data_IF_848051074763
#
_entry.id   IF_848051074763
#
_cell.length_a   1.000
_cell.length_b   1.000
_cell.length_c   1.000
_cell.angle_alpha   90.00
_cell.angle_beta   90.00
_cell.angle_gamma   90.00
#
_symmetry.space_group_name_H-M   'P 1'
#
loop_
_entity.id
_entity.type
_entity.pdbx_description
1 polymer ?
#
# COMPACT_ATOMS: atom_id res chain seq x y z
N UNK A 1 -5.95 -4.50 -2.82
CA UNK A 1 -6.68 -4.34 -3.48
C UNK A 1 -6.13 -3.40 -4.36
N UNK A 2 -6.67 -3.24 -5.75
CA UNK A 2 -6.10 -2.26 -7.03
C UNK A 2 -6.76 -0.49 -6.71
N UNK A 3 -8.15 -0.69 -6.14
CA UNK A 3 -8.52 0.38 -5.26
C UNK A 3 -8.24 0.65 -3.78
N UNK A 4 -7.34 0.22 -3.04
CA UNK A 4 -6.55 1.23 -2.00
C UNK A 4 -5.46 1.71 -2.43
N UNK A 5 -4.81 1.51 -3.56
CA UNK A 5 -2.90 2.35 -3.80
C UNK A 5 -3.68 3.92 -3.80
N UNK A 6 -4.90 4.26 -4.11
CA UNK A 6 -4.72 5.99 -4.43
C UNK A 6 -4.57 6.37 -3.40
N UNK A 7 -5.51 5.90 -2.10
CA UNK A 7 -5.47 6.32 -0.54
C UNK A 7 -3.69 5.94 0.00
N UNK A 8 -3.47 5.43 -0.20
CA UNK A 8 -2.01 4.97 0.23
C UNK A 8 -0.99 5.93 -0.56
N UNK A 9 -0.89 6.19 -1.90
CA UNK A 9 -0.14 7.02 -2.57
C UNK A 9 -0.67 8.69 -1.61
N UNK A 10 -1.39 8.71 -1.38
CA UNK A 10 -2.43 10.35 -0.61
C UNK A 10 -1.53 10.50 0.61
N UNK A 11 -1.61 9.07 1.45
CA UNK A 11 -1.19 9.52 2.89
C UNK A 11 0.84 9.63 2.52
N UNK A 12 1.40 8.83 1.84
CA UNK A 12 2.75 9.02 1.56
C UNK A 12 3.15 10.05 1.09
N UNK A 13 2.04 10.68 0.02
CA UNK A 13 3.00 12.22 -0.45
C UNK A 13 2.38 12.97 1.13
N UNK A 14 1.40 12.92 1.87
CA UNK A 14 1.05 14.05 3.31
C UNK A 14 2.26 13.41 4.09
N UNK A 15 2.97 12.03 3.88
CA UNK A 15 3.72 11.77 4.93
C UNK A 15 5.49 12.61 4.61
N UNK A 16 5.83 12.74 3.22
CA UNK A 16 6.71 13.22 1.92
C UNK A 16 6.65 14.64 2.70
N UNK A 17 5.95 15.29 2.31
CA UNK A 17 5.61 16.67 2.38
C UNK A 17 5.57 17.57 3.85
N UNK A 18 4.91 16.68 4.71
CA UNK A 18 4.88 17.08 5.99
C UNK A 18 5.41 16.13 7.46
N UNK A 19 6.89 15.88 7.17
CA UNK A 19 7.56 14.55 7.44
C UNK A 19 6.77 15.12 9.24
N UNK A 20 7.65 16.18 9.81
CA UNK A 20 7.14 16.05 11.36
C UNK A 20 6.00 16.09 11.95
N UNK A 21 5.18 16.27 10.86
CA UNK A 21 3.84 16.42 11.40
C UNK A 21 3.13 15.15 11.66
N UNK A 22 3.65 14.38 10.40
CA UNK A 22 2.94 12.82 10.11
C UNK A 22 3.68 12.34 10.83
N UNK A 23 4.49 12.46 11.20
CA UNK A 23 5.88 11.30 12.75
C UNK A 23 4.72 11.05 13.60
N UNK A 24 4.49 11.93 13.92
CA UNK A 24 3.45 12.54 15.32
C UNK A 24 2.15 12.06 15.05
N UNK A 25 1.27 11.04 14.59
CA UNK A 25 0.04 10.87 13.83
C UNK A 25 -1.18 11.05 15.62
N UNK A 26 -0.65 10.98 16.75
CA UNK A 26 -1.19 10.79 17.93
C UNK A 26 -2.73 12.08 18.21
N UNK A 27 -2.00 13.36 17.40
CA UNK A 27 -2.74 14.13 16.96
C UNK A 27 -4.01 14.08 16.24
N UNK A 28 -3.82 13.49 15.27
CA UNK A 28 -4.68 12.69 14.09
C UNK A 28 -6.17 12.81 14.51
N UNK A 29 -7.19 13.76 14.72
CA UNK A 29 -8.66 13.79 15.41
C UNK A 29 -9.94 12.76 14.06
N UNK A 30 -9.35 13.07 12.92
CA UNK A 30 -10.06 12.76 11.80
C UNK A 30 -8.84 12.26 10.51
N UNK A 31 -9.54 11.51 9.40
CA UNK A 31 -9.22 10.96 8.24
C UNK A 31 -10.42 11.07 7.64
N UNK A 32 -10.83 11.73 6.67
CA UNK A 32 -11.91 10.99 5.66
C UNK A 32 -11.50 10.96 3.84
N UNK A 33 -11.36 9.57 3.36
CA UNK A 33 -11.21 9.35 2.06
C UNK A 33 -12.23 9.53 1.03
N UNK A 34 -11.91 10.23 -0.19
CA UNK A 34 -12.82 9.84 -1.32
C UNK A 34 -12.36 9.16 -1.56
N UNK A 35 -13.82 8.06 -2.04
CA UNK A 35 -13.62 7.21 -3.21
C UNK A 35 -14.98 7.19 -4.33
N UNK A 36 -13.64 6.74 -5.28
CA UNK A 36 -14.68 6.83 -6.70
C UNK A 36 -15.35 5.12 -6.42
N UNK A 37 -16.50 5.07 -7.16
CA UNK A 37 -17.86 4.28 -7.09
C UNK A 37 -17.52 2.66 -6.95
N UNK A 38 -16.18 2.23 -7.28
CA UNK A 38 -15.78 1.02 -7.73
C UNK A 38 -14.88 0.73 -6.42
N UNK A 39 -14.53 1.70 -5.74
CA UNK A 39 -13.68 1.76 -4.54
C UNK A 39 -14.15 1.65 -3.65
N UNK A 40 -15.30 2.87 -3.04
CA UNK A 40 -16.24 2.94 -2.49
C UNK A 40 -16.92 1.49 -2.16
N UNK A 41 -17.41 0.51 -3.12
CA UNK A 41 -17.73 -0.23 -3.05
C UNK A 41 -17.40 -1.89 -2.39
N UNK A 42 -16.21 -1.75 -2.73
CA UNK A 42 -15.35 -3.53 -2.42
C UNK A 42 -14.45 -2.83 -1.23
N UNK A 43 -14.03 -1.61 -1.40
CA UNK A 43 -12.79 -1.00 0.10
C UNK A 43 -13.42 0.14 1.23
N UNK A 44 -14.41 0.70 0.78
CA UNK A 44 -15.01 1.75 1.31
C UNK A 44 -15.96 1.56 2.61
N UNK A 45 -16.09 0.32 3.09
CA UNK A 45 -17.08 -0.99 3.95
C UNK A 45 -16.24 -0.15 5.45
N UNK A 46 -16.62 -0.28 6.47
CA UNK A 46 -16.19 0.09 7.85
C UNK A 46 -15.99 -1.05 8.34
N UNK A 47 -14.20 -1.08 8.85
CA UNK A 47 -13.52 -2.17 8.99
C UNK A 47 -13.88 -2.55 10.63
N UNK A 48 -13.99 -3.92 10.89
CA UNK A 48 -14.50 -4.28 12.09
C UNK A 48 -13.12 -5.30 12.88
N UNK A 49 -12.79 -5.14 13.81
CA UNK A 49 -12.44 -6.84 14.61
C UNK A 49 -12.93 -8.01 14.41
N UNK A 50 -12.49 -9.17 14.77
CA UNK A 50 -11.50 -9.46 14.10
C UNK A 50 -10.93 -9.22 12.56
N UNK A 51 -10.11 -9.21 11.57
CA UNK A 51 -10.35 -8.67 10.16
C UNK A 51 -8.98 -9.71 9.93
N UNK A 52 -9.43 -10.34 8.77
CA UNK A 52 -8.28 -11.24 8.02
C UNK A 52 -7.70 -10.96 7.40
N UNK A 53 -6.33 -11.02 6.94
CA UNK A 53 -5.22 -10.90 6.19
C UNK A 53 -5.87 -10.17 4.64
N UNK A 54 -6.54 -11.19 4.04
CA UNK A 54 -7.25 -10.30 2.60
C UNK A 54 -8.14 -9.44 2.83
N UNK A 55 -9.30 -9.64 4.43
CA UNK A 55 -10.00 -8.09 4.80
C UNK A 55 -9.35 -7.12 4.70
N UNK A 56 -8.21 -7.02 5.74
CA UNK A 56 -7.25 -6.23 5.78
C UNK A 56 -6.34 -5.75 4.46
N UNK A 57 -6.22 -6.25 3.89
CA UNK A 57 -5.90 -5.31 2.12
C UNK A 57 -6.78 -5.07 1.25
N UNK A 58 -8.35 -5.35 1.54
CA UNK A 58 -9.07 -4.73 0.72
C UNK A 58 -9.41 -3.41 1.62
N UNK A 59 -9.53 -3.28 2.38
CA UNK A 59 -9.72 -2.11 3.41
C UNK A 59 -9.23 -0.77 2.81
N UNK A 60 -9.80 0.22 2.65
CA UNK A 60 -9.00 1.47 2.14
C UNK A 60 -9.07 1.79 3.75
N UNK A 61 -9.30 2.26 4.94
CA UNK A 61 -9.18 2.71 6.08
C UNK A 61 -7.57 2.02 6.84
N UNK A 62 -7.74 0.57 6.55
CA UNK A 62 -6.76 -0.49 7.12
C UNK A 62 -5.90 0.32 6.55
N UNK A 63 -5.67 0.01 5.23
CA UNK A 63 -4.39 0.16 4.50
C UNK A 63 -3.73 1.79 4.68
N UNK A 64 -4.62 2.80 4.42
CA UNK A 64 -4.28 3.97 4.56
C UNK A 64 -3.49 4.11 6.18
N UNK A 65 -4.14 3.75 7.35
CA UNK A 65 -4.11 3.88 8.78
C UNK A 65 -2.57 3.24 8.55
N UNK A 66 -2.98 1.53 8.26
CA UNK A 66 -0.89 1.34 8.21
C UNK A 66 0.12 1.66 7.00
N UNK A 67 -0.57 2.34 6.23
CA UNK A 67 0.52 3.46 5.55
C UNK A 67 1.36 4.38 7.35
N UNK A 68 0.23 5.11 7.57
CA UNK A 68 0.69 6.26 8.44
C UNK A 68 1.32 5.58 9.56
N UNK A 69 1.13 4.64 10.05
CA UNK A 69 1.79 4.00 11.40
C UNK A 69 3.27 3.15 10.78
N UNK A 70 3.28 2.89 9.57
CA UNK A 70 4.34 1.83 9.59
C UNK A 70 5.12 2.44 8.35
N UNK A 71 4.58 2.88 7.59
CA UNK A 71 5.13 3.91 6.50
C UNK A 71 5.01 3.15 5.12
N UNK A 72 4.35 1.68 4.93
CA UNK A 72 4.63 1.28 3.93
C UNK A 72 3.40 0.15 3.94
N UNK A 73 2.97 -0.58 3.31
CA UNK A 73 2.23 -1.21 2.99
C UNK A 73 2.64 -2.50 2.03
N UNK A 74 2.74 -3.95 3.18
CA UNK A 74 3.40 -4.92 2.10
C UNK A 74 2.94 -6.16 3.22
N UNK A 75 3.28 -7.44 2.29
CA UNK A 75 2.54 -8.24 3.00
C UNK A 75 2.92 -8.62 4.49
N UNK A 76 4.02 -8.32 5.03
CA UNK A 76 4.72 -8.65 6.55
C UNK A 76 3.81 -7.32 7.63
N UNK A 77 2.92 -6.58 6.83
CA UNK A 77 1.89 -5.83 7.18
C UNK A 77 0.64 -6.24 7.62
N UNK A 78 0.22 -7.61 6.99
CA UNK A 78 -0.47 -8.20 7.35
C UNK A 78 -0.74 -9.83 7.84
N UNK A 79 0.13 -9.76 9.29
CA UNK A 79 0.78 -11.12 9.89
C UNK A 79 -0.39 -10.96 11.10
N UNK A 80 -0.83 -11.84 11.62
CA UNK A 80 -1.83 -12.27 13.06
C UNK A 80 -1.43 -10.46 13.79
N UNK A 81 -0.09 -10.48 14.26
CA UNK A 81 0.76 -9.60 15.10
C UNK A 81 0.39 -8.09 14.34
N UNK A 82 0.20 -7.78 13.29
CA UNK A 82 0.03 -6.26 12.72
C UNK A 82 -1.46 -5.73 12.74
N UNK A 83 -2.12 -7.30 12.35
CA UNK A 83 -3.45 -7.22 12.29
C UNK A 83 -4.45 -6.92 13.48
N UNK A 84 -3.62 -6.81 14.72
CA UNK A 84 -4.24 -6.36 15.79
C UNK A 84 -3.61 -5.39 16.53
N UNK A 85 -2.49 -4.16 15.79
CA UNK A 85 -1.85 -3.12 16.06
C UNK A 85 -3.02 -2.14 16.43
N UNK A 86 -2.70 -1.62 17.90
CA UNK A 86 -4.09 -0.58 17.86
C UNK A 86 -3.42 1.03 17.84
N UNK A 87 -2.67 1.28 17.33
CA UNK A 87 -2.22 2.53 16.78
C UNK A 87 -3.22 2.34 15.51
N UNK A 88 -2.91 1.25 14.47
CA UNK A 88 -3.68 1.09 13.14
C UNK A 88 -5.25 1.19 13.08
N UNK A 89 -5.60 0.36 14.42
CA UNK A 89 -6.91 0.49 14.62
C UNK A 89 -7.48 1.68 15.12
N UNK A 90 -7.08 2.43 16.16
CA UNK A 90 -7.19 3.63 16.25
C UNK A 90 -7.44 4.56 15.16
N UNK A 91 -6.23 4.82 13.76
CA UNK A 91 -5.88 5.46 12.95
C UNK A 91 -7.82 4.58 12.12
N UNK A 92 -7.85 3.71 11.90
CA UNK A 92 -9.07 3.24 11.30
C UNK A 92 -10.41 3.69 11.86
N UNK A 93 -10.61 3.88 13.71
CA UNK A 93 -11.72 4.05 14.03
C UNK A 93 -11.93 5.83 13.60
N UNK A 94 -10.80 6.35 13.75
CA UNK A 94 -10.82 7.98 12.70
C UNK A 94 -11.24 8.48 11.68
N UNK A 95 -11.29 7.05 10.46
CA UNK A 95 -11.12 7.17 9.05
C UNK A 95 -12.84 6.87 8.94
N UNK A 96 -13.21 7.58 7.98
CA UNK A 96 -14.61 7.84 7.08
C UNK A 96 -14.18 7.48 5.48
N UNK A 97 -14.89 6.70 5.14
CA UNK A 97 -14.38 6.53 3.25
C UNK A 97 -16.27 7.20 3.21
N UNK A 98 -15.77 7.90 1.82
CA UNK A 98 -17.69 8.03 1.14
C UNK A 98 -17.04 8.03 -0.19
N UNK A 99 -18.02 8.05 -0.67
CA UNK A 99 -18.75 8.32 -1.78
C UNK A 99 -18.51 9.40 -2.53
N UNK A 100 -17.45 9.51 -3.26
CA UNK A 100 -17.14 11.18 -3.72
C UNK A 100 -16.79 10.85 -5.19
N UNK A 101 -17.69 11.20 -6.46
CA UNK A 101 -17.65 11.10 -7.93
C UNK A 101 -18.37 12.73 -8.26
N UNK A 102 -16.79 12.89 -9.05
CA UNK A 102 -17.16 14.14 -9.96
C UNK A 102 -16.75 14.35 -11.24
N UNK A 103 -18.01 15.23 -12.19
CA UNK A 103 -17.69 14.88 -13.63
C UNK A 103 -16.36 15.22 -13.67
N UNK A 104 -15.71 14.09 -14.79
CA UNK A 104 -14.34 13.90 -15.23
C UNK A 104 -13.81 13.49 -14.25
N UNK A 105 -13.94 12.83 -13.08
CA UNK A 105 -12.44 12.02 -12.15
C UNK A 105 -12.58 10.60 -12.88
N UNK A 106 -11.25 10.49 -13.12
CA UNK A 106 -11.09 8.93 -13.22
C UNK A 106 -11.69 7.99 -12.38
N UNK A 107 -11.95 6.64 -12.47
CA UNK A 107 -12.12 5.67 -11.76
C UNK A 107 -11.53 5.26 -10.65
N UNK A 108 -9.86 5.42 -10.80
CA UNK A 108 -8.96 5.47 -9.53
C UNK A 108 -8.68 6.73 -9.19
N UNK A 109 -9.22 7.78 -9.22
CA UNK A 109 -8.91 9.28 -8.32
C UNK A 109 -9.67 8.91 -6.91
N UNK A 110 -8.90 9.37 -6.14
CA UNK A 110 -9.38 9.34 -5.03
C UNK A 110 -8.74 10.68 -3.96
N UNK A 111 -8.78 11.18 -3.18
CA UNK A 111 -8.33 11.98 -1.92
C UNK A 111 -8.64 12.05 -0.47
N UNK A 112 -7.48 12.36 0.33
CA UNK A 112 -7.60 11.95 1.38
C UNK A 112 -7.46 13.52 2.58
N UNK A 113 -8.42 13.54 3.49
CA UNK A 113 -8.11 14.51 4.29
C UNK A 113 -7.75 14.45 5.74
N UNK A 114 -7.21 14.82 6.18
CA UNK A 114 -6.22 14.30 7.54
C UNK A 114 -6.44 15.78 8.49
N UNK A 115 -7.45 15.63 9.18
CA UNK A 115 -7.54 16.64 10.73
C UNK A 115 -6.81 16.62 11.52
N UNK A 116 -6.24 17.26 12.32
CA UNK A 116 -5.27 17.18 13.46
C UNK A 116 -6.18 18.00 14.66
N UNK A 117 -5.77 17.67 16.11
CA UNK A 117 -6.49 18.20 17.15
C UNK A 117 -6.41 19.50 17.51
N UNK A 118 -4.91 20.12 17.14
CA UNK A 118 -4.57 21.61 17.20
C UNK A 118 -5.48 22.54 15.92
N UNK A 119 -6.37 21.90 15.14
CA UNK A 119 -6.86 22.62 13.54
C UNK A 119 -6.74 22.01 12.25
N UNK A 120 -5.28 21.84 12.05
CA UNK A 120 -4.22 21.69 11.10
C UNK A 120 -5.27 20.96 10.22
N UNK A 121 -5.53 21.14 8.88
CA UNK A 121 -5.58 20.00 7.75
C UNK A 121 -4.55 19.73 6.90
N UNK A 122 -4.56 18.62 6.51
CA UNK A 122 -3.44 17.63 5.15
C UNK A 122 -4.67 17.47 4.73
N UNK A 123 -3.92 17.38 2.86
CA UNK A 123 -5.33 17.56 2.03
C UNK A 123 -4.36 16.90 0.71
N UNK A 124 -4.65 15.72 0.57
CA UNK A 124 -4.02 15.66 -1.26
C UNK A 124 -5.15 14.37 -1.81
N UNK A 125 -4.97 14.86 -3.29
CA UNK A 125 -5.43 13.88 -4.18
C UNK A 125 -4.99 13.45 -5.18
N UNK A 126 -4.92 12.34 -5.77
CA UNK A 126 -4.12 11.61 -7.12
C UNK A 126 -5.41 11.43 -8.32
N UNK A 127 -5.15 11.10 -8.93
CA UNK A 127 -5.69 11.12 -10.54
C UNK A 127 -5.87 9.41 -10.57
N UNK A 128 -4.96 9.07 -9.72
CA UNK A 128 -5.01 7.30 -10.15
C UNK A 128 -3.89 6.99 -9.45
N UNK A 129 -3.80 5.01 -9.03
CA UNK A 129 -2.41 5.25 -8.10
C UNK A 129 -1.53 5.12 -8.81
N UNK A 130 -0.28 5.26 -8.57
CA UNK A 130 1.10 5.38 -8.73
C UNK A 130 1.59 3.80 -9.62
N UNK A 131 1.92 3.54 -10.23
CA UNK A 131 1.73 2.92 -11.67
C UNK A 131 0.97 2.52 -12.66
N UNK A 132 -0.23 3.65 -12.57
CA UNK A 132 -0.99 4.14 -13.54
C UNK A 132 -1.03 5.52 -14.14
N UNK A 133 -0.57 6.34 -13.39
CA UNK A 133 -1.32 7.54 -13.46
C UNK A 133 -0.05 7.98 -12.44
N UNK A 134 1.51 8.26 -12.40
CA UNK A 134 1.99 8.06 -13.30
C UNK A 134 2.40 6.76 -13.30
N UNK A 135 2.53 6.33 -14.70
CA UNK A 135 3.48 4.70 -14.77
C UNK A 135 4.76 4.53 -13.70
N UNK A 136 4.95 3.20 -13.67
CA UNK A 136 6.22 3.35 -12.90
C UNK A 136 7.21 3.27 -13.86
N UNK A 137 8.48 3.92 -13.84
CA UNK A 137 9.55 3.07 -14.36
C UNK A 137 10.56 2.52 -13.77
N UNK A 138 11.29 1.53 -14.72
CA UNK A 138 11.96 0.61 -14.49
C UNK A 138 12.84 0.12 -13.16
N UNK A 139 13.42 1.44 -12.54
CA UNK A 139 13.75 1.70 -11.71
C UNK A 139 12.45 1.07 -10.51
N UNK A 140 11.84 1.92 -10.80
CA UNK A 140 10.50 1.43 -9.55
C UNK A 140 10.06 -0.17 -9.35
N UNK A 141 10.53 -0.33 -10.54
CA UNK A 141 9.87 -2.04 -11.01
C UNK A 141 10.87 -2.71 -10.11
N UNK A 142 11.88 -2.49 -10.21
CA UNK A 142 12.80 -3.35 -9.59
C UNK A 142 13.19 -3.02 -8.06
N UNK A 143 12.98 -1.88 -8.16
CA UNK A 143 13.00 -1.76 -6.44
C UNK A 143 12.16 -2.40 -6.01
N UNK A 144 10.94 -2.19 -6.72
CA UNK A 144 9.35 -3.47 -5.73
C UNK A 144 9.83 -4.70 -5.54
N UNK A 145 10.61 -5.34 -6.51
CA UNK A 145 10.93 -6.70 -6.63
C UNK A 145 11.53 -6.79 -5.69
N UNK A 146 12.82 -6.15 -5.76
CA UNK A 146 13.72 -6.66 -4.67
C UNK A 146 12.96 -6.57 -2.75
N UNK A 147 12.56 -5.19 -3.03
CA UNK A 147 11.34 -5.33 -1.63
C UNK A 147 10.47 -6.27 -1.19
N UNK A 148 9.74 -6.98 -2.75
CA UNK A 148 8.69 -7.74 -2.59
C UNK A 148 9.42 -9.18 -2.09
N UNK A 149 10.86 -9.35 -2.62
CA UNK A 149 11.48 -10.82 -2.34
C UNK A 149 12.85 -10.52 -1.23
N UNK A 150 12.49 -10.07 -0.38
CA UNK A 150 13.16 -9.30 0.44
C UNK A 150 12.99 -10.21 1.74
N UNK A 151 13.82 -10.71 2.83
CA UNK A 151 13.90 -12.18 3.75
C UNK A 151 12.87 -12.94 3.48
N UNK A 152 12.15 -13.34 2.03
CA UNK A 152 11.35 -14.14 1.58
C UNK A 152 12.25 -15.54 0.87
N UNK A 153 12.91 -14.51 -0.14
CA UNK A 153 14.24 -15.78 -1.00
C UNK A 153 15.85 -15.19 -0.25
N UNK A 154 16.60 -15.96 -0.69
CA UNK A 154 17.96 -15.76 -0.85
C UNK A 154 18.49 -14.60 -1.46
N UNK A 155 19.65 -13.92 -1.05
CA UNK A 155 19.85 -12.79 -1.65
C UNK A 155 19.83 -13.12 -3.29
N UNK A 156 21.36 -14.00 -3.71
CA UNK A 156 21.65 -14.39 -4.58
C UNK A 156 21.32 -14.94 -5.52
N UNK A 157 19.93 -15.85 -5.49
CA UNK A 157 19.06 -16.25 -6.17
C UNK A 157 17.82 -15.15 -6.49
N UNK A 158 18.09 -14.02 -5.73
CA UNK A 158 16.77 -13.09 -6.00
C UNK A 158 17.66 -12.42 -7.06
N UNK A 159 19.21 -11.89 -7.18
CA UNK A 159 20.12 -11.10 -8.05
C UNK A 159 20.36 -12.16 -9.39
N UNK A 160 20.28 -12.98 -9.34
CA UNK A 160 20.79 -13.94 -10.20
C UNK A 160 19.00 -14.04 -11.21
N UNK A 161 17.72 -13.99 -10.23
CA UNK A 161 16.55 -14.29 -10.95
C UNK A 161 16.38 -12.59 -11.61
N UNK A 162 17.48 -12.07 -11.23
CA UNK A 162 16.75 -10.42 -11.60
C UNK A 162 18.24 -10.27 -13.13
N UNK A 163 19.10 -10.69 -13.11
CA UNK A 163 19.70 -10.75 -14.05
C UNK A 163 19.59 -11.41 -15.28
N UNK A 164 19.30 -12.66 -15.29
CA UNK A 164 18.65 -13.43 -15.97
C UNK A 164 17.65 -12.41 -16.36
N UNK A 165 16.50 -11.84 -16.14
CA UNK A 165 15.25 -11.41 -16.44
C UNK A 165 15.18 -10.11 -17.03
N UNK A 166 16.63 -9.82 -16.93
CA UNK A 166 16.82 -7.82 -17.54
C UNK A 166 17.43 -8.42 -18.76
N UNK A 167 18.11 -9.32 -19.17
CA UNK A 167 18.62 -10.10 -20.17
C UNK A 167 17.90 -11.17 -20.76
N UNK A 168 16.75 -11.04 -20.66
CA UNK A 168 16.06 -12.35 -21.42
C UNK A 168 16.67 -12.65 -23.04
N UNK A 169 16.20 -11.32 -23.61
CA UNK A 169 16.85 -11.48 -24.94
C UNK A 169 18.25 -12.44 -25.00
N UNK A 170 19.25 -12.07 -24.21
CA UNK A 170 20.39 -12.88 -24.61
C UNK A 170 20.76 -14.11 -24.46
N UNK A 171 19.07 -14.79 -23.48
CA UNK A 171 19.69 -16.17 -22.76
C UNK A 171 19.07 -16.82 -24.44
N UNK A 172 20.26 -18.23 -24.51
CA UNK A 172 19.45 -19.28 -25.20
C UNK A 172 18.88 -20.03 -24.71
N UNK A 173 18.72 -20.44 -23.14
CA UNK A 173 17.55 -21.17 -22.66
C UNK A 173 17.15 -20.63 -21.52
N UNK A 174 16.22 -20.58 -21.06
CA UNK A 174 15.48 -20.77 -19.60
C UNK A 174 15.73 -21.58 -18.35
N UNK A 175 16.13 -22.38 -18.67
CA UNK A 175 16.45 -23.59 -17.79
C UNK A 175 17.01 -23.03 -16.66
N UNK A 176 18.27 -22.12 -16.10
CA UNK A 176 18.69 -22.00 -15.07
C UNK A 176 17.02 -20.93 -14.28
N UNK A 177 16.46 -20.03 -14.84
CA UNK A 177 15.57 -19.39 -14.11
C UNK A 177 15.03 -20.34 -13.80
N UNK A 178 14.28 -21.07 -14.10
CA UNK A 178 13.15 -22.36 -14.11
C UNK A 178 13.70 -23.11 -12.57
N UNK A 179 14.81 -23.12 -12.34
CA UNK A 179 15.35 -23.91 -11.38
C UNK A 179 15.73 -23.01 -10.30
N UNK A 180 15.50 -21.89 -10.54
CA UNK A 180 15.72 -20.73 -9.58
C UNK A 180 14.33 -20.61 -8.84
N UNK A 181 13.41 -20.51 -9.54
CA UNK A 181 12.20 -19.95 -9.15
C UNK A 181 11.10 -21.12 -8.56
N UNK A 182 12.15 -22.54 -8.98
CA UNK A 182 11.08 -23.72 -8.13
C UNK A 182 11.66 -23.64 -6.68
N UNK A 183 12.53 -23.08 -6.07
CA UNK A 183 13.64 -22.93 -5.07
C UNK A 183 11.84 -22.61 -4.21
N UNK A 184 12.02 -23.43 -2.67
CA UNK A 184 11.22 -22.97 -1.35
C UNK A 184 11.27 -21.87 -0.98
N UNK A 185 10.08 -20.93 -1.03
CA UNK A 185 10.00 -19.47 -0.37
C UNK A 185 9.91 -19.33 0.79
N UNK A 186 9.97 -18.26 1.97
CA UNK A 186 9.28 -18.49 3.21
C UNK A 186 8.28 -17.58 3.10
N UNK A 187 7.03 -18.47 4.16
CA UNK A 187 5.75 -17.27 3.96
C UNK A 187 5.60 -16.07 4.56
N UNK A 188 5.53 -14.60 3.42
CA UNK A 188 5.58 -13.53 4.48
C UNK A 188 4.59 -13.39 5.66
N UNK A 189 3.27 -14.14 5.84
CA UNK A 189 2.60 -13.94 6.90
C UNK A 189 2.94 -14.61 7.98
N UNK A 190 4.11 -15.67 7.98
CA UNK A 190 4.60 -16.08 9.08
C UNK A 190 5.77 -15.72 9.42
N UNK A 191 6.31 -15.10 10.77
CA UNK A 191 7.40 -15.45 10.99
C UNK A 191 7.93 -16.55 11.18
#
# INVERSE_FOLDING_TARGET
>A
MAGTHPSIDCIRHLQEQNPDRMKNFDGIKKIDILLGETASHHGGWRAAKPLTATGAQMSNSFTAATQIVHGQVLMPQFTPDTLVDEDVWRLVDLTECKLHITDGDSIGCQEVGIRFEDGTVLHHSVPSAFGVEPPLSNDDIVAKWRQLTRDIVENEVVEKIEEIVLSLEEQDDLVTLFELIRQTSKNPLTR
#
